data_IF_792595399440
#
_entry.id   IF_792595399440
#
_cell.length_a   1.000
_cell.length_b   1.000
_cell.length_c   1.000
_cell.angle_alpha   90.00
_cell.angle_beta   90.00
_cell.angle_gamma   90.00
#
_symmetry.space_group_name_H-M   'P 1'
#
loop_
_entity.id
_entity.type
_entity.pdbx_description
1 polymer ?
2 polymer ?
3 non-polymer ?
4 water ?
#
# COMPACT_ATOMS: atom_id res chain seq x y z
N UNK A 7 -20.34 4.04 21.90
CA UNK A 7 -19.25 3.53 21.00
C UNK A 7 -18.06 4.50 20.92
N UNK A 8 -16.85 3.96 21.09
CA UNK A 8 -15.64 4.78 21.24
C UNK A 8 -14.69 4.65 20.01
N UNK A 9 -13.95 5.70 19.70
CA UNK A 9 -12.99 5.69 18.56
C UNK A 9 -11.72 4.96 18.92
N UNK A 10 -11.27 4.07 18.06
CA UNK A 10 -10.06 3.33 18.33
C UNK A 10 -9.17 3.27 17.12
N UNK A 11 -7.85 3.21 17.32
CA UNK A 11 -6.90 2.98 16.26
C UNK A 11 -6.50 1.53 16.33
N UNK A 12 -6.43 0.85 15.20
CA UNK A 12 -5.94 -0.52 15.18
C UNK A 12 -4.65 -0.55 14.39
N UNK A 13 -3.52 -0.62 15.08
CA UNK A 13 -2.23 -0.68 14.40
C UNK A 13 -2.02 -2.12 13.95
N UNK A 14 -1.49 -2.29 12.73
CA UNK A 14 -1.31 -3.61 12.15
C UNK A 14 -0.17 -3.65 11.13
N UNK A 15 0.31 -4.86 10.86
CA UNK A 15 1.40 -5.09 9.92
C UNK A 15 1.37 -6.56 9.41
N UNK A 16 1.64 -6.74 8.11
CA UNK A 16 1.85 -8.09 7.57
C UNK A 16 3.33 -8.41 7.38
N UNK A 17 3.67 -9.68 7.51
CA UNK A 17 4.82 -10.23 6.86
C UNK A 17 4.21 -11.06 5.77
N UNK A 18 4.79 -10.99 4.57
CA UNK A 18 4.30 -11.79 3.44
C UNK A 18 5.42 -12.67 2.86
N UNK A 19 5.12 -13.51 1.88
CA UNK A 19 6.15 -14.34 1.23
C UNK A 19 6.68 -13.73 -0.07
N UNK A 20 6.36 -12.45 -0.30
CA UNK A 20 6.83 -11.77 -1.51
C UNK A 20 6.30 -10.34 -1.66
N UNK A 21 6.86 -9.62 -2.62
CA UNK A 21 6.58 -8.19 -2.79
C UNK A 21 5.23 -7.91 -3.39
N UNK A 22 4.70 -8.89 -4.11
CA UNK A 22 3.44 -8.71 -4.82
C UNK A 22 2.17 -8.94 -3.98
N UNK A 23 1.49 -7.86 -3.60
CA UNK A 23 0.27 -7.96 -2.74
C UNK A 23 -0.83 -8.87 -3.31
N UNK A 24 -0.75 -9.19 -4.60
CA UNK A 24 -1.74 -10.06 -5.23
C UNK A 24 -1.21 -11.47 -5.57
N UNK A 25 -0.04 -11.56 -6.19
CA UNK A 25 0.47 -12.88 -6.57
C UNK A 25 1.26 -13.57 -5.44
N UNK A 26 1.63 -12.81 -4.41
CA UNK A 26 2.34 -13.40 -3.30
C UNK A 26 1.39 -13.54 -2.16
N UNK A 27 1.73 -14.39 -1.19
CA UNK A 27 0.76 -14.76 -0.17
C UNK A 27 1.17 -14.27 1.22
N UNK A 28 0.17 -13.95 2.08
CA UNK A 28 0.44 -13.52 3.45
C UNK A 28 1.08 -14.61 4.33
N UNK A 29 1.96 -14.21 5.25
CA UNK A 29 2.63 -15.16 6.15
C UNK A 29 2.15 -14.97 7.59
N UNK A 30 2.14 -13.71 8.01
CA UNK A 30 1.77 -13.37 9.36
C UNK A 30 1.06 -12.03 9.39
N UNK A 31 0.10 -11.90 10.30
CA UNK A 31 -0.57 -10.64 10.53
C UNK A 31 -0.33 -10.34 11.99
N UNK A 32 -0.14 -9.07 12.32
CA UNK A 32 0.02 -8.62 13.72
C UNK A 32 -0.69 -7.27 13.94
N UNK A 33 -1.35 -7.14 15.08
CA UNK A 33 -2.17 -5.97 15.37
C UNK A 33 -2.36 -5.75 16.88
N UNK A 34 -2.49 -4.49 17.26
CA UNK A 34 -2.99 -4.15 18.58
C UNK A 34 -3.95 -2.95 18.44
N UNK A 35 -4.95 -2.90 19.31
CA UNK A 35 -5.92 -1.82 19.30
C UNK A 35 -5.56 -0.82 20.37
N UNK A 36 -5.93 0.43 20.12
CA UNK A 36 -5.45 1.56 20.90
C UNK A 36 -6.60 2.53 21.12
N UNK A 37 -6.58 3.29 22.20
CA UNK A 37 -7.58 4.37 22.34
C UNK A 37 -7.14 5.57 21.51
N UNK A 38 -7.83 6.70 21.63
CA UNK A 38 -7.52 7.87 20.78
C UNK A 38 -6.19 8.56 21.12
N UNK A 39 -5.63 8.23 22.28
CA UNK A 39 -4.35 8.78 22.74
C UNK A 39 -3.19 7.78 22.59
N UNK A 40 -3.49 6.61 22.01
CA UNK A 40 -2.49 5.55 21.79
C UNK A 40 -2.10 4.73 23.04
N UNK A 41 -2.98 4.67 24.02
CA UNK A 41 -2.86 3.66 25.05
C UNK A 41 -3.40 2.33 24.55
N UNK A 42 -2.63 1.28 24.76
CA UNK A 42 -3.02 -0.09 24.39
C UNK A 42 -4.31 -0.44 25.12
N UNK A 43 -5.35 -0.81 24.37
CA UNK A 43 -6.63 -1.18 25.00
C UNK A 43 -7.07 -2.59 24.63
N UNK A 44 -6.14 -3.43 24.19
CA UNK A 44 -6.42 -4.83 23.94
C UNK A 44 -5.17 -5.70 23.98
N UNK A 45 -5.32 -6.97 23.59
CA UNK A 45 -4.21 -7.88 23.58
C UNK A 45 -3.58 -7.97 22.18
N UNK A 46 -2.28 -8.28 22.12
CA UNK A 46 -1.62 -8.47 20.82
C UNK A 46 -2.35 -9.54 20.04
N UNK A 47 -2.75 -9.21 18.81
CA UNK A 47 -3.30 -10.20 17.85
C UNK A 47 -2.20 -10.60 16.87
N UNK A 48 -1.73 -11.84 16.97
CA UNK A 48 -0.67 -12.33 16.08
C UNK A 48 -1.04 -13.71 15.55
N UNK A 49 -0.96 -13.90 14.24
CA UNK A 49 -1.29 -15.21 13.68
C UNK A 49 -0.82 -15.43 12.25
N UNK A 50 -0.77 -16.69 11.86
CA UNK A 50 -0.16 -17.07 10.61
C UNK A 50 -1.17 -17.49 9.63
N UNK A 51 -0.80 -17.41 8.35
CA UNK A 51 -1.60 -17.90 7.26
C UNK A 51 -0.91 -19.07 6.61
N UNK A 52 -1.58 -20.20 6.56
CA UNK A 52 -1.05 -21.35 5.83
C UNK A 52 -1.08 -21.08 4.31
N UNK A 53 0.07 -21.22 3.63
CA UNK A 53 0.06 -21.03 2.19
C UNK A 53 -0.50 -22.26 1.46
N UNK A 54 -1.28 -22.05 0.41
CA UNK A 54 -1.78 -23.17 -0.36
C UNK A 54 -0.66 -23.79 -1.19
N UNK A 55 -0.95 -24.97 -1.71
CA UNK A 55 0.08 -25.83 -2.28
C UNK A 55 0.34 -25.50 -3.76
N UNK A 56 -0.15 -24.36 -4.22
CA UNK A 56 0.12 -23.91 -5.60
C UNK A 56 1.12 -22.76 -5.60
N UNK A 57 1.87 -22.64 -4.51
CA UNK A 57 2.67 -21.46 -4.28
C UNK A 57 3.98 -21.78 -3.62
N UNK A 58 5.07 -21.23 -4.17
CA UNK A 58 6.35 -21.17 -3.46
C UNK A 58 6.70 -19.73 -3.16
N UNK A 59 7.20 -19.48 -1.95
CA UNK A 59 7.57 -18.13 -1.53
C UNK A 59 8.79 -17.57 -2.27
N UNK A 60 8.83 -16.25 -2.42
CA UNK A 60 10.02 -15.55 -2.90
C UNK A 60 11.13 -15.72 -1.86
N UNK A 61 12.27 -16.30 -2.25
CA UNK A 61 13.37 -16.47 -1.30
C UNK A 61 13.73 -15.19 -0.52
N UNK A 62 13.79 -14.06 -1.21
CA UNK A 62 14.23 -12.83 -0.60
C UNK A 62 13.38 -12.41 0.57
N UNK A 63 12.09 -12.76 0.52
CA UNK A 63 11.15 -12.36 1.56
C UNK A 63 11.35 -13.18 2.82
N UNK A 64 11.57 -14.47 2.65
CA UNK A 64 11.82 -15.31 3.79
C UNK A 64 13.11 -14.86 4.51
N UNK A 65 14.13 -14.48 3.75
CA UNK A 65 15.34 -13.96 4.35
C UNK A 65 15.05 -12.72 5.19
N UNK A 66 14.13 -11.87 4.73
CA UNK A 66 13.75 -10.71 5.51
C UNK A 66 12.94 -11.10 6.75
N UNK A 67 11.85 -11.86 6.56
CA UNK A 67 10.87 -12.07 7.63
C UNK A 67 11.29 -13.10 8.62
N UNK A 68 12.18 -14.00 8.22
CA UNK A 68 12.65 -15.10 9.10
C UNK A 68 11.63 -16.21 9.28
N UNK A 69 10.55 -16.16 8.49
CA UNK A 69 9.45 -17.10 8.61
C UNK A 69 9.41 -18.03 7.42
N UNK A 70 9.74 -19.31 7.66
CA UNK A 70 9.66 -20.35 6.63
C UNK A 70 8.19 -20.66 6.30
N UNK A 71 7.93 -21.17 5.08
CA UNK A 71 6.60 -21.67 4.76
C UNK A 71 6.21 -22.86 5.64
N UNK A 72 7.21 -23.62 6.11
CA UNK A 72 6.94 -24.72 7.05
C UNK A 72 6.31 -24.22 8.34
N UNK A 73 6.86 -23.16 8.91
CA UNK A 73 6.34 -22.59 10.15
C UNK A 73 4.94 -21.99 9.99
N UNK A 74 4.68 -21.36 8.84
CA UNK A 74 3.38 -20.75 8.61
C UNK A 74 2.30 -21.80 8.34
N UNK A 75 2.69 -22.90 7.68
CA UNK A 75 1.78 -24.04 7.46
C UNK A 75 1.42 -24.77 8.75
N UNK A 76 2.39 -24.91 9.64
CA UNK A 76 2.21 -25.67 10.89
C UNK A 76 1.47 -24.88 11.94
N UNK A 77 1.65 -23.56 11.96
CA UNK A 77 1.08 -22.71 13.02
C UNK A 77 -0.09 -21.90 12.54
N UNK A 78 -0.40 -22.01 11.26
CA UNK A 78 -1.36 -21.10 10.69
C UNK A 78 -2.68 -21.72 10.36
N UNK A 79 -3.57 -20.92 9.77
CA UNK A 79 -4.87 -21.36 9.36
C UNK A 79 -5.01 -21.06 7.89
N UNK A 80 -5.88 -21.79 7.18
CA UNK A 80 -6.06 -21.52 5.75
C UNK A 80 -6.48 -20.07 5.51
N UNK A 81 -6.34 -19.61 4.27
CA UNK A 81 -6.50 -18.19 3.98
C UNK A 81 -7.92 -17.71 4.23
N UNK A 82 -8.89 -18.60 4.08
CA UNK A 82 -10.27 -18.29 4.45
C UNK A 82 -10.37 -17.86 5.91
N UNK A 83 -9.81 -18.66 6.82
CA UNK A 83 -9.84 -18.33 8.27
C UNK A 83 -8.99 -17.11 8.62
N UNK A 84 -7.83 -17.01 7.97
CA UNK A 84 -6.96 -15.86 8.09
C UNK A 84 -7.76 -14.59 7.75
N UNK A 85 -8.36 -14.58 6.56
CA UNK A 85 -9.21 -13.48 6.16
C UNK A 85 -10.25 -13.19 7.23
N UNK A 86 -10.99 -14.23 7.65
CA UNK A 86 -12.01 -14.08 8.72
C UNK A 86 -11.50 -13.28 9.95
N UNK A 87 -10.42 -13.74 10.58
CA UNK A 87 -9.91 -13.06 11.77
C UNK A 87 -9.62 -11.57 11.50
N UNK A 88 -8.86 -11.27 10.44
CA UNK A 88 -8.57 -9.90 10.07
C UNK A 88 -9.88 -9.14 9.87
N UNK A 89 -10.81 -9.73 9.15
CA UNK A 89 -12.07 -9.05 8.85
C UNK A 89 -12.79 -8.55 10.09
N UNK A 90 -12.91 -9.41 11.11
CA UNK A 90 -13.50 -9.04 12.39
C UNK A 90 -12.79 -7.85 12.99
N UNK A 91 -11.48 -7.96 13.12
CA UNK A 91 -10.70 -6.92 13.73
C UNK A 91 -10.97 -5.61 13.01
N UNK A 92 -10.94 -5.67 11.68
CA UNK A 92 -11.03 -4.47 10.85
C UNK A 92 -12.44 -3.86 10.82
N UNK A 93 -13.47 -4.65 11.10
CA UNK A 93 -14.84 -4.17 10.92
C UNK A 93 -15.53 -3.74 12.20
N UNK A 94 -14.83 -3.80 13.32
CA UNK A 94 -15.34 -3.18 14.55
C UNK A 94 -15.55 -1.67 14.26
N UNK A 95 -16.78 -1.16 14.52
CA UNK A 95 -17.13 0.24 14.20
C UNK A 95 -16.16 1.27 14.75
N UNK A 96 -16.07 2.42 14.08
CA UNK A 96 -15.27 3.57 14.55
C UNK A 96 -13.78 3.25 14.68
N UNK A 97 -13.30 2.28 13.92
CA UNK A 97 -11.88 1.93 13.90
C UNK A 97 -11.14 2.73 12.85
N UNK A 98 -10.05 3.36 13.24
CA UNK A 98 -9.05 3.85 12.29
C UNK A 98 -7.95 2.81 12.12
N UNK A 99 -7.92 2.17 10.93
CA UNK A 99 -6.94 1.12 10.64
C UNK A 99 -5.67 1.74 10.05
N UNK A 100 -4.52 1.52 10.68
CA UNK A 100 -3.31 2.22 10.26
C UNK A 100 -2.03 1.44 10.49
N UNK A 101 -0.97 1.88 9.85
CA UNK A 101 0.28 1.19 9.90
C UNK A 101 1.40 1.99 9.32
N UNK A 102 2.38 1.31 8.77
CA UNK A 102 3.57 1.99 8.33
C UNK A 102 3.95 1.54 6.94
N UNK A 103 3.70 2.44 5.98
CA UNK A 103 3.65 2.12 4.56
C UNK A 103 2.45 1.24 4.19
N UNK A 104 1.43 1.21 5.06
CA UNK A 104 0.25 0.35 4.81
C UNK A 104 -0.56 0.72 3.57
N UNK A 105 -0.59 2.01 3.22
CA UNK A 105 -1.44 2.44 2.11
C UNK A 105 -0.93 1.83 0.77
N UNK A 106 0.35 2.01 0.50
CA UNK A 106 1.00 1.46 -0.71
C UNK A 106 1.29 -0.06 -0.61
N UNK A 107 1.09 -0.69 0.55
CA UNK A 107 1.39 -2.15 0.68
C UNK A 107 0.40 -2.99 1.46
N UNK A 108 0.37 -2.85 2.78
CA UNK A 108 -0.48 -3.67 3.65
C UNK A 108 -1.97 -3.62 3.26
N UNK A 109 -2.47 -2.47 2.81
CA UNK A 109 -3.90 -2.36 2.42
C UNK A 109 -4.18 -3.09 1.11
N UNK A 110 -3.20 -3.08 0.22
CA UNK A 110 -3.31 -3.81 -1.02
C UNK A 110 -3.36 -5.32 -0.74
N UNK A 111 -2.58 -5.76 0.24
CA UNK A 111 -2.60 -7.17 0.67
C UNK A 111 -3.95 -7.51 1.26
N UNK A 112 -4.43 -6.63 2.11
CA UNK A 112 -5.75 -6.78 2.72
C UNK A 112 -6.87 -6.87 1.69
N UNK A 113 -6.80 -6.06 0.65
CA UNK A 113 -7.86 -6.07 -0.34
C UNK A 113 -7.84 -7.35 -1.16
N UNK A 114 -6.64 -7.82 -1.46
CA UNK A 114 -6.50 -9.04 -2.21
C UNK A 114 -6.92 -10.26 -1.39
N UNK A 115 -6.61 -10.24 -0.10
CA UNK A 115 -7.03 -11.35 0.75
C UNK A 115 -8.54 -11.40 0.80
N UNK A 116 -9.17 -10.24 0.90
CA UNK A 116 -10.64 -10.16 0.96
C UNK A 116 -11.28 -10.56 -0.39
N UNK A 117 -10.75 -10.01 -1.48
CA UNK A 117 -11.12 -10.38 -2.86
C UNK A 117 -11.01 -11.90 -3.12
N UNK A 118 -9.90 -12.51 -2.72
CA UNK A 118 -9.76 -13.96 -2.89
C UNK A 118 -10.70 -14.79 -2.04
N UNK A 119 -11.17 -14.25 -0.92
CA UNK A 119 -11.92 -15.05 0.04
C UNK A 119 -13.35 -14.60 0.26
N UNK A 120 -13.83 -13.75 -0.63
CA UNK A 120 -15.25 -13.39 -0.72
C UNK A 120 -15.74 -12.39 0.33
N UNK A 121 -14.86 -11.47 0.70
CA UNK A 121 -15.24 -10.33 1.49
C UNK A 121 -15.19 -9.11 0.59
N UNK A 122 -15.98 -8.08 0.94
CA UNK A 122 -15.86 -6.83 0.24
C UNK A 122 -14.41 -6.30 0.41
N UNK A 123 -13.73 -6.02 -0.72
CA UNK A 123 -12.32 -5.57 -0.62
C UNK A 123 -12.16 -4.14 -0.07
N UNK A 124 -13.28 -3.42 0.09
CA UNK A 124 -13.21 -2.00 0.42
C UNK A 124 -13.97 -1.59 1.69
N UNK A 125 -15.20 -2.07 1.83
CA UNK A 125 -16.13 -1.60 2.87
C UNK A 125 -15.50 -1.43 4.27
N UNK A 126 -14.68 -2.41 4.66
CA UNK A 126 -13.99 -2.42 5.94
C UNK A 126 -13.28 -1.12 6.28
N UNK A 127 -12.92 -0.35 5.23
CA UNK A 127 -12.11 0.87 5.38
C UNK A 127 -12.91 2.18 5.47
N UNK A 128 -14.24 2.11 5.36
CA UNK A 128 -15.07 3.31 5.43
C UNK A 128 -16.43 3.12 6.08
N UNK A 129 -16.87 1.88 6.25
CA UNK A 129 -18.15 1.64 6.88
C UNK A 129 -18.09 2.00 8.36
N UNK A 130 -19.23 2.32 8.95
CA UNK A 130 -19.37 2.53 10.40
C UNK A 130 -18.29 3.46 10.98
N UNK A 131 -17.93 4.49 10.21
CA UNK A 131 -16.89 5.48 10.61
C UNK A 131 -15.48 4.89 10.76
N UNK A 132 -15.24 3.80 10.03
CA UNK A 132 -13.90 3.33 9.84
C UNK A 132 -13.21 4.22 8.84
N UNK A 133 -11.91 4.31 8.97
CA UNK A 133 -11.10 5.09 8.06
C UNK A 133 -9.76 4.41 8.03
N UNK A 134 -8.85 4.93 7.23
CA UNK A 134 -7.49 4.40 7.23
C UNK A 134 -6.46 5.53 7.27
N UNK A 135 -5.25 5.21 7.69
CA UNK A 135 -4.22 6.21 7.83
C UNK A 135 -2.91 5.48 7.65
N UNK A 136 -1.85 6.23 7.42
CA UNK A 136 -0.55 5.65 7.16
C UNK A 136 0.46 6.56 7.81
N UNK A 137 1.15 6.03 8.82
CA UNK A 137 2.00 6.87 9.63
C UNK A 137 3.30 7.24 8.96
N UNK A 138 3.62 6.60 7.83
CA UNK A 138 4.84 6.95 7.07
C UNK A 138 4.77 8.33 6.43
N UNK A 139 3.60 8.70 5.90
CA UNK A 139 3.40 9.98 5.28
C UNK A 139 3.32 11.05 6.37
N UNK A 140 2.94 10.65 7.57
CA UNK A 140 2.94 11.53 8.71
C UNK A 140 4.36 11.89 9.09
N UNK A 141 5.21 10.87 9.30
CA UNK A 141 6.66 11.09 9.57
C UNK A 141 7.31 11.95 8.47
N UNK A 142 6.95 11.70 7.21
CA UNK A 142 7.51 12.45 6.12
C UNK A 142 7.06 13.91 6.17
N UNK A 143 5.81 14.14 6.54
CA UNK A 143 5.23 15.47 6.53
C UNK A 143 5.81 16.25 7.67
N UNK A 144 6.03 15.54 8.77
CA UNK A 144 6.54 16.14 9.96
C UNK A 144 7.96 16.61 9.73
N UNK A 145 8.78 15.75 9.16
CA UNK A 145 10.11 16.12 8.73
C UNK A 145 10.08 17.30 7.75
N UNK A 146 9.19 17.24 6.75
CA UNK A 146 9.18 18.27 5.72
C UNK A 146 8.71 19.59 6.27
N UNK A 147 7.60 19.57 6.99
CA UNK A 147 6.94 20.82 7.34
C UNK A 147 7.33 21.36 8.73
N UNK A 148 7.35 20.48 9.74
CA UNK A 148 7.53 20.89 11.13
C UNK A 148 8.50 19.93 11.85
N UNK A 149 9.79 19.94 11.47
CA UNK A 149 10.72 18.92 12.02
C UNK A 149 11.16 19.16 13.46
N UNK A 150 11.15 20.42 13.91
CA UNK A 150 11.78 20.75 15.19
C UNK A 150 11.17 20.01 16.38
N UNK A 151 12.02 19.53 17.28
CA UNK A 151 11.59 18.77 18.45
C UNK A 151 11.76 17.26 18.32
N UNK A 152 12.04 16.78 17.11
CA UNK A 152 12.27 15.35 16.84
C UNK A 152 13.63 15.19 16.16
N UNK A 153 14.35 14.13 16.46
CA UNK A 153 15.62 13.85 15.78
C UNK A 153 15.42 13.08 14.48
N UNK A 154 15.90 13.66 13.37
CA UNK A 154 15.73 13.07 12.06
C UNK A 154 16.99 12.46 11.50
N UNK A 155 17.03 11.12 11.47
CA UNK A 155 18.23 10.36 11.16
C UNK A 155 18.51 10.35 9.68
N UNK A 156 19.79 10.39 9.33
CA UNK A 156 20.21 10.29 7.95
C UNK A 156 20.93 8.96 7.69
N UNK A 157 20.62 8.34 6.55
CA UNK A 157 21.34 7.15 6.09
C UNK A 157 22.71 7.50 5.48
N UNK A 158 23.48 6.46 5.12
CA UNK A 158 24.87 6.62 4.64
C UNK A 158 25.02 7.64 3.49
N UNK A 159 23.94 7.82 2.71
CA UNK A 159 23.95 8.70 1.53
C UNK A 159 23.83 10.21 1.88
N UNK A 160 23.23 10.52 3.04
CA UNK A 160 23.12 11.92 3.51
C UNK A 160 21.68 12.42 3.52
N UNK A 161 20.77 11.59 3.02
CA UNK A 161 19.35 11.92 2.92
C UNK A 161 18.59 11.34 4.13
N UNK A 162 17.39 11.89 4.43
CA UNK A 162 16.60 11.43 5.59
C UNK A 162 16.06 10.00 5.46
N UNK A 163 16.10 9.27 6.57
CA UNK A 163 15.68 7.88 6.61
C UNK A 163 14.41 7.77 7.44
N UNK A 164 13.39 7.14 6.86
CA UNK A 164 12.11 6.95 7.56
C UNK A 164 11.85 5.49 7.92
N UNK A 165 12.91 4.70 7.86
CA UNK A 165 12.89 3.35 8.38
C UNK A 165 12.72 3.41 9.89
N UNK A 166 11.83 2.55 10.38
CA UNK A 166 11.32 2.62 11.72
C UNK A 166 12.43 2.49 12.77
N UNK A 167 13.39 1.60 12.50
CA UNK A 167 14.49 1.34 13.44
C UNK A 167 15.41 2.54 13.64
N UNK A 168 15.75 3.25 12.56
CA UNK A 168 16.51 4.48 12.67
C UNK A 168 15.73 5.54 13.47
N UNK A 169 14.46 5.76 13.10
CA UNK A 169 13.62 6.75 13.76
C UNK A 169 13.51 6.55 15.27
N UNK A 170 13.19 5.34 15.70
CA UNK A 170 13.06 5.02 17.12
C UNK A 170 14.37 5.25 17.85
N UNK A 171 15.46 4.74 17.29
CA UNK A 171 16.77 4.88 17.87
C UNK A 171 17.20 6.35 17.97
N UNK A 172 16.97 7.13 16.92
CA UNK A 172 17.35 8.54 16.93
C UNK A 172 16.61 9.31 18.01
N UNK A 173 15.58 8.71 18.57
CA UNK A 173 14.70 9.39 19.49
C UNK A 173 14.55 8.65 20.80
N UNK A 174 15.60 7.92 21.18
CA UNK A 174 15.67 7.21 22.45
C UNK A 174 14.44 6.38 22.75
N UNK A 175 14.05 5.54 21.79
CA UNK A 175 12.90 4.65 21.94
C UNK A 175 13.35 3.22 21.70
N UNK A 176 13.08 2.35 22.69
CA UNK A 176 13.49 0.94 22.62
C UNK A 176 12.77 0.23 21.48
N UNK A 177 13.53 -0.35 20.56
CA UNK A 177 12.92 -1.06 19.45
C UNK A 177 13.44 -2.50 19.40
N UNK A 178 12.75 -3.39 20.09
CA UNK A 178 13.13 -4.81 20.18
C UNK A 178 13.00 -5.55 18.84
N UNK A 182 10.24 -10.95 17.18
CA UNK A 182 8.99 -10.54 17.82
C UNK A 182 8.04 -9.86 16.82
N UNK A 183 6.90 -10.51 16.56
CA UNK A 183 5.94 -10.05 15.56
C UNK A 183 5.40 -8.65 15.87
N UNK A 184 5.44 -8.32 17.14
CA UNK A 184 4.79 -7.16 17.68
C UNK A 184 5.70 -5.91 17.60
N UNK A 185 6.98 -6.10 17.27
CA UNK A 185 8.01 -5.05 17.39
C UNK A 185 7.76 -3.86 16.48
N UNK A 186 7.54 -4.13 15.19
CA UNK A 186 7.16 -3.10 14.23
C UNK A 186 5.90 -2.34 14.63
N UNK A 187 4.91 -3.09 15.13
CA UNK A 187 3.67 -2.47 15.53
C UNK A 187 3.90 -1.49 16.67
N UNK A 188 4.67 -1.91 17.70
CA UNK A 188 4.94 -1.03 18.86
C UNK A 188 5.72 0.21 18.45
N UNK A 189 6.64 0.04 17.50
CA UNK A 189 7.44 1.15 16.98
C UNK A 189 6.54 2.18 16.32
N UNK A 190 5.56 1.71 15.55
CA UNK A 190 4.60 2.59 14.87
C UNK A 190 3.78 3.39 15.87
N UNK A 191 3.32 2.73 16.93
CA UNK A 191 2.64 3.44 18.02
C UNK A 191 3.53 4.50 18.65
N UNK A 192 4.77 4.13 18.96
CA UNK A 192 5.71 5.04 19.62
C UNK A 192 5.97 6.29 18.76
N UNK A 193 6.01 6.10 17.45
CA UNK A 193 6.15 7.21 16.51
C UNK A 193 4.90 8.08 16.41
N UNK A 194 3.75 7.48 16.56
CA UNK A 194 2.52 8.26 16.56
C UNK A 194 2.46 9.15 17.80
N UNK A 195 2.76 8.55 18.94
CA UNK A 195 2.91 9.27 20.19
C UNK A 195 3.89 10.45 20.03
N UNK A 196 5.06 10.16 19.48
CA UNK A 196 6.08 11.15 19.38
C UNK A 196 5.63 12.35 18.56
N UNK A 197 5.11 12.07 17.36
CA UNK A 197 4.64 13.15 16.54
C UNK A 197 3.46 13.89 17.19
N UNK A 198 2.59 13.17 17.89
CA UNK A 198 1.46 13.82 18.56
C UNK A 198 1.87 14.75 19.72
N UNK A 199 2.88 14.35 20.47
CA UNK A 199 3.41 15.13 21.57
C UNK A 199 4.19 16.35 21.06
N UNK A 200 5.17 16.11 20.16
CA UNK A 200 6.09 17.16 19.71
C UNK A 200 5.46 18.16 18.78
N UNK A 201 4.43 17.73 18.07
CA UNK A 201 3.94 18.49 16.93
C UNK A 201 2.42 18.24 16.75
N UNK A 202 1.63 18.55 17.80
CA UNK A 202 0.20 18.17 17.88
C UNK A 202 -0.73 18.78 16.81
N UNK A 203 -0.46 20.01 16.37
CA UNK A 203 -1.36 20.68 15.43
C UNK A 203 -1.28 20.09 14.03
N UNK A 204 -0.07 19.77 13.61
CA UNK A 204 0.15 19.06 12.36
C UNK A 204 -0.49 17.67 12.41
N UNK A 205 -0.28 16.98 13.52
CA UNK A 205 -0.77 15.62 13.67
C UNK A 205 -2.30 15.61 13.59
N UNK A 206 -2.93 16.59 14.25
CA UNK A 206 -4.38 16.65 14.24
C UNK A 206 -4.93 17.09 12.85
N UNK A 207 -4.21 17.97 12.18
CA UNK A 207 -4.55 18.37 10.84
C UNK A 207 -4.50 17.20 9.88
N UNK A 208 -3.38 16.51 9.84
CA UNK A 208 -3.27 15.35 8.96
C UNK A 208 -4.39 14.32 9.26
N UNK A 209 -4.62 14.07 10.55
CA UNK A 209 -5.62 13.11 10.95
C UNK A 209 -6.96 13.53 10.38
N UNK A 210 -7.34 14.79 10.59
CA UNK A 210 -8.56 15.35 10.02
C UNK A 210 -8.66 15.15 8.49
N UNK A 211 -7.51 15.23 7.80
CA UNK A 211 -7.50 15.21 6.34
C UNK A 211 -7.21 13.87 5.67
N UNK A 212 -7.23 12.80 6.45
CA UNK A 212 -7.28 11.44 5.90
C UNK A 212 -8.59 11.24 5.12
N UNK A 213 -9.63 11.95 5.52
CA UNK A 213 -10.94 11.88 4.89
C UNK A 213 -10.94 12.57 3.51
N UNK A 214 -11.55 11.92 2.53
CA UNK A 214 -11.52 12.38 1.15
C UNK A 214 -12.32 13.68 0.89
N UNK A 215 -13.42 13.90 1.61
CA UNK A 215 -14.19 15.12 1.40
C UNK A 215 -13.49 16.37 1.97
N UNK A 216 -12.72 16.20 3.04
CA UNK A 216 -11.92 17.29 3.53
C UNK A 216 -10.80 17.60 2.53
N UNK A 217 -10.17 16.54 1.97
CA UNK A 217 -9.21 16.73 0.88
C UNK A 217 -9.86 17.45 -0.31
N UNK A 218 -11.02 16.95 -0.72
CA UNK A 218 -11.73 17.53 -1.83
C UNK A 218 -11.89 19.04 -1.67
N UNK A 219 -12.21 19.49 -0.47
CA UNK A 219 -12.33 20.92 -0.16
C UNK A 219 -11.07 21.75 -0.43
N UNK A 220 -9.90 21.13 -0.43
CA UNK A 220 -8.64 21.84 -0.64
C UNK A 220 -8.40 22.12 -2.12
N UNK A 221 -9.11 21.42 -2.98
CA UNK A 221 -8.82 21.42 -4.41
C UNK A 221 -9.76 22.39 -5.17
N UNK A 222 -9.17 23.46 -5.71
CA UNK A 222 -9.88 24.42 -6.56
C UNK A 222 -9.20 24.40 -7.93
N UNK A 223 -9.79 23.63 -8.85
CA UNK A 223 -9.21 23.41 -10.18
C UNK A 223 -9.33 24.65 -11.09
N UNK A 224 -10.55 25.24 -11.20
CA UNK A 224 -10.69 26.45 -12.03
C UNK A 224 -9.67 27.53 -11.70
N UNK A 225 -9.35 27.68 -10.41
CA UNK A 225 -8.41 28.72 -9.97
C UNK A 225 -6.96 28.21 -9.84
N UNK A 226 -6.78 26.89 -9.97
CA UNK A 226 -5.48 26.27 -9.75
C UNK A 226 -4.83 26.66 -8.41
N UNK A 227 -5.59 26.60 -7.31
CA UNK A 227 -5.02 26.84 -5.97
C UNK A 227 -3.85 25.89 -5.72
N UNK A 228 -2.64 26.46 -5.53
CA UNK A 228 -1.44 25.67 -5.25
C UNK A 228 -1.47 25.11 -3.84
N UNK A 229 -0.96 23.89 -3.68
CA UNK A 229 -0.91 23.24 -2.38
C UNK A 229 0.47 22.64 -2.08
N UNK A 230 0.78 22.47 -0.81
CA UNK A 230 1.94 21.66 -0.45
C UNK A 230 1.55 20.22 -0.61
N UNK A 231 2.46 19.42 -1.14
CA UNK A 231 2.21 18.00 -1.28
C UNK A 231 3.46 17.25 -0.85
N UNK A 232 3.27 16.25 0.01
CA UNK A 232 4.37 15.47 0.51
C UNK A 232 4.15 14.06 0.05
N UNK A 233 4.99 13.64 -0.88
CA UNK A 233 4.92 12.31 -1.42
C UNK A 233 6.31 11.71 -1.60
N UNK A 234 6.39 10.39 -1.37
CA UNK A 234 7.60 9.63 -1.59
C UNK A 234 8.07 9.67 -3.03
N UNK A 235 7.14 9.96 -3.95
CA UNK A 235 7.48 10.11 -5.38
C UNK A 235 8.39 11.34 -5.63
N UNK A 236 8.32 12.32 -4.74
CA UNK A 236 9.14 13.50 -4.86
C UNK A 236 10.59 13.28 -4.42
N UNK A 237 10.85 12.25 -3.61
CA UNK A 237 12.21 11.85 -3.26
C UNK A 237 12.78 12.55 -2.03
N UNK A 238 13.59 11.82 -1.27
CA UNK A 238 14.12 12.34 -0.01
C UNK A 238 14.97 13.59 -0.24
N UNK A 239 15.64 13.66 -1.39
CA UNK A 239 16.51 14.78 -1.73
C UNK A 239 15.81 16.17 -1.79
N UNK A 240 14.48 16.20 -1.66
CA UNK A 240 13.76 17.45 -1.36
C UNK A 240 12.79 17.23 -0.19
N UNK A 241 13.13 16.31 0.71
CA UNK A 241 12.26 15.98 1.85
C UNK A 241 10.84 15.64 1.41
N UNK A 242 10.73 15.05 0.22
CA UNK A 242 9.47 14.54 -0.30
C UNK A 242 8.38 15.59 -0.50
N UNK A 243 8.77 16.81 -0.82
CA UNK A 243 7.86 17.94 -0.80
C UNK A 243 7.98 18.78 -2.03
N UNK A 244 6.85 19.31 -2.48
CA UNK A 244 6.84 20.35 -3.51
C UNK A 244 5.58 21.17 -3.37
N UNK A 245 5.48 22.25 -4.14
CA UNK A 245 4.21 22.92 -4.36
C UNK A 245 3.60 22.37 -5.62
N UNK A 246 2.32 21.97 -5.53
CA UNK A 246 1.60 21.47 -6.69
C UNK A 246 0.44 22.37 -7.04
N UNK A 247 -0.04 22.29 -8.26
CA UNK A 247 -1.31 22.95 -8.61
C UNK A 247 -2.21 22.00 -9.40
N UNK A 248 -3.51 21.97 -9.07
CA UNK A 248 -4.43 21.07 -9.76
C UNK A 248 -4.87 21.68 -11.09
N UNK A 249 -4.84 20.88 -12.14
CA UNK A 249 -5.10 21.39 -13.47
C UNK A 249 -6.40 20.86 -13.98
N UNK A 250 -6.66 19.59 -13.67
CA UNK A 250 -7.84 18.90 -14.14
C UNK A 250 -8.10 17.67 -13.30
N UNK A 251 -9.33 17.19 -13.35
CA UNK A 251 -9.64 15.92 -12.74
C UNK A 251 -9.36 14.82 -13.73
N UNK A 252 -8.90 13.68 -13.23
CA UNK A 252 -8.71 12.51 -14.08
C UNK A 252 -10.03 12.25 -14.78
N UNK A 253 -9.98 11.96 -16.10
CA UNK A 253 -11.22 11.72 -16.88
C UNK A 253 -11.84 10.34 -16.64
N UNK A 254 -11.12 9.45 -15.96
CA UNK A 254 -11.63 8.11 -15.70
C UNK A 254 -11.78 7.84 -14.20
N UNK A 255 -10.70 8.05 -13.46
CA UNK A 255 -10.70 7.83 -12.01
C UNK A 255 -11.37 9.00 -11.27
N UNK A 256 -12.54 8.74 -10.71
CA UNK A 256 -13.31 9.76 -9.97
C UNK A 256 -12.57 10.28 -8.71
N UNK A 257 -11.56 9.52 -8.25
CA UNK A 257 -10.79 9.88 -7.03
C UNK A 257 -9.40 10.46 -7.29
N UNK A 258 -9.04 10.56 -8.57
CA UNK A 258 -7.72 11.10 -8.96
C UNK A 258 -7.83 12.48 -9.59
N UNK A 259 -7.03 13.41 -9.07
CA UNK A 259 -6.87 14.75 -9.63
C UNK A 259 -5.45 14.93 -10.20
N UNK A 260 -5.36 15.60 -11.36
CA UNK A 260 -4.09 15.72 -12.06
C UNK A 260 -3.36 16.96 -11.60
N UNK A 261 -2.26 16.77 -10.87
CA UNK A 261 -1.48 17.89 -10.35
C UNK A 261 -0.24 18.18 -11.21
N UNK A 262 0.21 19.42 -11.16
CA UNK A 262 1.48 19.82 -11.75
C UNK A 262 2.47 20.09 -10.63
N UNK A 263 3.67 19.58 -10.82
CA UNK A 263 4.77 19.82 -9.91
C UNK A 263 5.43 21.17 -10.24
N UNK A 264 5.16 22.18 -9.41
CA UNK A 264 5.57 23.58 -9.73
C UNK A 264 7.07 23.86 -9.66
N UNK A 265 7.83 22.93 -9.08
CA UNK A 265 9.27 23.07 -9.00
C UNK A 265 9.90 22.46 -10.23
N UNK A 266 9.08 21.77 -11.03
CA UNK A 266 9.57 21.12 -12.24
C UNK A 266 9.76 22.09 -13.39
N UNK A 267 9.86 21.52 -14.59
CA UNK A 267 10.07 22.30 -15.83
C UNK A 267 8.80 22.23 -16.66
N UNK A 268 8.06 23.33 -16.70
CA UNK A 268 6.75 23.33 -17.34
C UNK A 268 6.81 23.64 -18.85
N UNK A 269 8.01 23.78 -19.40
CA UNK A 269 8.20 24.07 -20.83
C UNK A 269 7.59 22.99 -21.73
N UNK A 270 7.89 21.70 -21.47
CA UNK A 270 7.24 20.59 -22.19
C UNK A 270 5.70 20.58 -22.15
N UNK A 271 5.09 21.23 -21.16
CA UNK A 271 3.64 21.29 -21.11
C UNK A 271 3.10 22.18 -22.21
N UNK A 272 3.65 23.38 -22.27
CA UNK A 272 3.30 24.36 -23.29
C UNK A 272 3.68 23.87 -24.67
N UNK A 273 4.95 23.50 -24.84
CA UNK A 273 5.54 23.24 -26.18
C UNK A 273 5.04 21.95 -26.88
N UNK A 274 4.94 20.85 -26.15
CA UNK A 274 4.67 19.54 -26.75
C UNK A 274 3.20 19.13 -26.74
N UNK A 275 2.86 18.14 -27.58
CA UNK A 275 1.49 17.64 -27.72
C UNK A 275 1.25 16.43 -26.79
N UNK A 276 0.03 15.91 -26.84
CA UNK A 276 -0.44 14.93 -25.84
C UNK A 276 0.19 13.54 -25.97
N UNK A 277 0.22 12.99 -27.19
CA UNK A 277 0.86 11.68 -27.46
C UNK A 277 2.31 11.66 -26.96
N UNK A 278 3.07 12.68 -27.37
CA UNK A 278 4.44 12.87 -26.90
C UNK A 278 4.51 12.73 -25.38
N UNK A 279 3.83 13.65 -24.69
CA UNK A 279 3.84 13.72 -23.23
C UNK A 279 3.45 12.41 -22.56
N UNK A 280 2.53 11.66 -23.19
CA UNK A 280 2.02 10.40 -22.61
C UNK A 280 3.13 9.37 -22.33
N UNK A 281 4.05 9.19 -23.27
CA UNK A 281 5.13 8.23 -23.09
C UNK A 281 6.41 8.90 -22.60
N UNK A 282 6.49 10.21 -22.78
CA UNK A 282 7.52 11.00 -22.14
C UNK A 282 7.36 10.89 -20.62
N UNK A 283 6.11 10.94 -20.15
CA UNK A 283 5.79 10.74 -18.73
C UNK A 283 5.98 9.27 -18.31
N UNK A 284 5.64 8.35 -19.20
CA UNK A 284 5.75 6.90 -18.95
C UNK A 284 7.21 6.39 -18.91
N UNK A 285 7.96 6.65 -19.99
CA UNK A 285 9.35 6.20 -20.10
C UNK A 285 10.29 7.24 -19.49
N UNK A 286 10.33 7.31 -18.16
CA UNK A 286 11.11 8.34 -17.45
C UNK A 286 12.59 7.97 -17.26
N UNK A 287 13.43 9.02 -17.20
CA UNK A 287 14.89 8.92 -16.91
C UNK A 287 15.76 8.25 -17.99
N UNK A 288 15.19 8.07 -19.18
CA UNK A 288 15.93 7.57 -20.35
C UNK A 288 16.25 8.73 -21.29
N UNK A 289 15.42 9.78 -21.26
CA UNK A 289 15.62 10.95 -22.12
C UNK A 289 16.18 12.15 -21.34
N UNK A 290 17.39 12.57 -21.69
CA UNK A 290 18.02 13.76 -21.12
C UNK A 290 18.77 14.53 -22.21
N UNK A 293 13.89 17.30 -23.33
CA UNK A 293 13.90 16.06 -22.55
C UNK A 293 13.99 16.29 -21.04
N UNK A 294 13.42 17.40 -20.59
CA UNK A 294 13.13 17.58 -19.17
C UNK A 294 11.93 16.69 -18.78
N UNK A 295 11.87 16.28 -17.51
CA UNK A 295 10.77 15.43 -17.04
C UNK A 295 9.43 16.14 -17.16
N UNK A 296 8.36 15.39 -17.35
CA UNK A 296 7.01 15.97 -17.37
C UNK A 296 6.49 16.11 -15.94
N UNK A 297 6.32 17.36 -15.47
CA UNK A 297 6.13 17.64 -14.05
C UNK A 297 4.68 17.45 -13.61
N UNK A 298 4.21 16.21 -13.66
CA UNK A 298 2.78 15.94 -13.58
C UNK A 298 2.52 14.62 -12.83
N UNK A 299 1.80 14.69 -11.71
CA UNK A 299 1.46 13.48 -10.98
C UNK A 299 0.03 13.45 -10.49
N UNK A 300 -0.57 12.27 -10.56
CA UNK A 300 -1.90 12.04 -10.00
C UNK A 300 -1.88 12.07 -8.46
N UNK A 301 -2.87 12.75 -7.88
CA UNK A 301 -3.09 12.69 -6.44
C UNK A 301 -4.40 12.00 -6.25
N UNK A 302 -4.40 10.94 -5.46
CA UNK A 302 -5.63 10.19 -5.21
C UNK A 302 -6.21 10.51 -3.85
N UNK A 303 -7.30 11.26 -3.84
CA UNK A 303 -7.98 11.69 -2.60
C UNK A 303 -8.39 10.53 -1.70
N UNK A 304 -8.42 9.31 -2.22
CA UNK A 304 -8.77 8.16 -1.40
C UNK A 304 -7.54 7.40 -0.83
N UNK A 305 -6.34 7.91 -1.11
CA UNK A 305 -5.11 7.26 -0.66
C UNK A 305 -4.28 8.02 0.41
N UNK A 306 -5.00 8.70 1.32
CA UNK A 306 -4.41 9.50 2.40
C UNK A 306 -3.23 10.34 1.94
N UNK A 307 -3.40 11.12 0.86
CA UNK A 307 -2.27 11.97 0.46
C UNK A 307 -2.13 13.15 1.41
N UNK A 308 -0.90 13.57 1.66
CA UNK A 308 -0.65 14.74 2.45
C UNK A 308 -0.78 15.97 1.57
N UNK A 309 -1.78 16.80 1.87
CA UNK A 309 -2.06 18.07 1.16
C UNK A 309 -2.38 19.20 2.16
N UNK A 310 -1.89 20.40 1.90
CA UNK A 310 -2.20 21.55 2.74
C UNK A 310 -2.09 22.83 1.94
N UNK A 311 -2.83 23.86 2.35
CA UNK A 311 -2.76 25.16 1.67
C UNK A 311 -1.30 25.57 1.52
N UNK A 312 -0.99 26.21 0.40
CA UNK A 312 0.40 26.38 -0.05
C UNK A 312 1.32 27.08 0.99
N UNK A 313 0.75 28.00 1.77
CA UNK A 313 1.53 28.85 2.65
C UNK A 313 1.86 28.22 4.02
N UNK A 314 1.42 26.98 4.25
CA UNK A 314 1.86 26.24 5.42
C UNK A 314 3.33 25.83 5.26
N UNK A 315 3.78 25.70 4.01
CA UNK A 315 5.21 25.63 3.73
C UNK A 315 5.79 27.07 3.63
N UNK A 316 6.42 27.51 4.71
CA UNK A 316 6.90 28.87 4.84
C UNK A 316 8.16 29.11 4.00
N UNK A 317 8.47 30.38 3.67
CA UNK A 317 9.74 30.66 2.98
C UNK A 317 10.93 29.92 3.62
N UNK A 318 11.12 30.11 4.93
CA UNK A 318 12.21 29.45 5.68
C UNK A 318 12.17 27.91 5.59
N UNK A 319 10.96 27.35 5.47
CA UNK A 319 10.80 25.91 5.31
C UNK A 319 11.29 25.44 3.95
N UNK A 320 11.05 26.27 2.93
CA UNK A 320 11.47 25.95 1.58
C UNK A 320 13.00 25.99 1.50
N UNK A 321 13.60 27.00 2.13
CA UNK A 321 15.04 27.08 2.23
C UNK A 321 15.62 25.82 2.89
N UNK A 322 15.01 25.40 3.99
CA UNK A 322 15.44 24.18 4.68
C UNK A 322 15.58 22.97 3.75
N UNK A 323 14.63 22.85 2.81
CA UNK A 323 14.53 21.66 1.94
C UNK A 323 15.14 21.86 0.54
N UNK A 324 15.68 23.06 0.27
CA UNK A 324 16.33 23.35 -1.02
C UNK A 324 15.34 23.51 -2.16
N UNK A 325 14.14 23.92 -1.81
CA UNK A 325 13.07 24.16 -2.77
C UNK A 325 13.11 25.60 -3.23
N UNK A 326 13.05 25.80 -4.54
CA UNK A 326 13.17 27.13 -5.10
C UNK A 326 11.81 27.82 -5.17
N UNK A 327 11.50 28.57 -4.11
CA UNK A 327 10.22 29.22 -3.96
C UNK A 327 9.87 30.09 -5.17
N UNK A 328 10.80 30.96 -5.56
CA UNK A 328 10.58 31.89 -6.66
C UNK A 328 10.30 31.18 -8.01
N UNK A 329 11.03 30.10 -8.30
CA UNK A 329 10.79 29.34 -9.54
C UNK A 329 9.37 28.77 -9.56
N UNK A 330 8.88 28.36 -8.38
CA UNK A 330 7.56 27.76 -8.27
C UNK A 330 6.45 28.75 -8.55
N UNK A 331 6.56 29.93 -7.94
CA UNK A 331 5.61 31.03 -8.17
C UNK A 331 5.60 31.48 -9.63
N UNK A 332 6.78 31.47 -10.26
CA UNK A 332 6.93 31.70 -11.70
C UNK A 332 6.05 30.74 -12.51
N UNK A 333 6.27 29.44 -12.32
CA UNK A 333 5.58 28.39 -13.09
C UNK A 333 4.06 28.44 -12.89
N UNK A 334 3.62 28.81 -11.70
CA UNK A 334 2.21 28.97 -11.42
C UNK A 334 1.61 30.07 -12.29
N UNK A 335 2.25 31.25 -12.29
CA UNK A 335 1.76 32.40 -13.07
C UNK A 335 1.64 32.08 -14.57
N UNK A 336 2.65 31.40 -15.12
CA UNK A 336 2.62 30.97 -16.53
C UNK A 336 1.47 30.00 -16.79
N UNK A 337 1.26 29.06 -15.87
CA UNK A 337 0.19 28.07 -16.01
C UNK A 337 -1.18 28.71 -16.07
N UNK A 338 -1.49 29.56 -15.09
CA UNK A 338 -2.83 30.15 -14.94
C UNK A 338 -3.25 30.87 -16.20
N UNK A 339 -2.30 31.60 -16.78
CA UNK A 339 -2.51 32.33 -18.02
C UNK A 339 -2.35 31.43 -19.27
N UNK A 340 -2.57 30.12 -19.10
CA UNK A 340 -2.36 29.14 -20.18
C UNK A 340 -3.26 27.90 -20.10
N UNK A 341 -4.59 28.07 -20.20
CA UNK A 341 -5.52 27.00 -19.85
C UNK A 341 -5.70 25.92 -20.94
N UNK A 342 -4.89 26.00 -22.00
CA UNK A 342 -4.83 24.92 -23.01
C UNK A 342 -3.94 23.75 -22.53
N UNK A 343 -3.16 23.98 -21.48
CA UNK A 343 -2.38 22.91 -20.85
C UNK A 343 -3.34 21.97 -20.13
N UNK A 344 -4.47 22.52 -19.71
CA UNK A 344 -5.45 21.81 -18.90
C UNK A 344 -6.06 20.66 -19.72
N UNK A 345 -6.59 21.00 -20.88
CA UNK A 345 -7.16 19.99 -21.79
C UNK A 345 -6.07 19.07 -22.35
N UNK A 346 -4.84 19.57 -22.40
CA UNK A 346 -3.69 18.77 -22.82
C UNK A 346 -3.38 17.63 -21.84
N UNK A 347 -3.39 17.93 -20.55
CA UNK A 347 -3.05 16.94 -19.55
C UNK A 347 -4.15 15.88 -19.37
N UNK A 348 -5.41 16.31 -19.45
CA UNK A 348 -6.55 15.38 -19.48
C UNK A 348 -6.33 14.34 -20.57
N UNK A 349 -5.92 14.80 -21.75
CA UNK A 349 -5.71 13.94 -22.90
C UNK A 349 -4.65 12.84 -22.64
N UNK A 350 -3.62 13.15 -21.84
CA UNK A 350 -2.61 12.15 -21.46
C UNK A 350 -3.24 10.90 -20.85
N UNK A 351 -4.24 11.08 -20.00
CA UNK A 351 -4.87 9.96 -19.29
C UNK A 351 -6.18 9.54 -19.96
N UNK A 352 -6.70 10.42 -20.83
CA UNK A 352 -7.93 10.14 -21.57
C UNK A 352 -7.80 8.89 -22.43
N UNK A 360 -3.94 -9.49 -18.29
CA UNK A 360 -3.46 -10.63 -17.50
C UNK A 360 -4.52 -11.72 -17.25
N UNK A 361 -4.20 -12.95 -17.66
CA UNK A 361 -5.14 -14.09 -17.59
C UNK A 361 -5.28 -14.79 -16.19
N UNK A 362 -4.53 -14.31 -15.18
CA UNK A 362 -4.62 -14.83 -13.80
C UNK A 362 -5.61 -14.03 -12.92
N UNK A 363 -6.64 -14.70 -12.42
CA UNK A 363 -7.71 -14.03 -11.67
C UNK A 363 -7.23 -13.35 -10.36
N UNK A 364 -6.26 -13.98 -9.71
CA UNK A 364 -5.60 -13.43 -8.51
C UNK A 364 -5.15 -11.99 -8.72
N UNK A 365 -4.88 -11.65 -9.99
CA UNK A 365 -4.35 -10.34 -10.37
C UNK A 365 -5.39 -9.41 -11.00
N UNK A 366 -6.67 -9.67 -10.74
CA UNK A 366 -7.72 -8.98 -11.46
C UNK A 366 -8.67 -8.19 -10.56
N UNK A 367 -8.28 -8.01 -9.30
CA UNK A 367 -9.02 -7.12 -8.40
C UNK A 367 -9.54 -5.86 -9.11
N UNK A 368 -8.66 -5.20 -9.85
CA UNK A 368 -8.97 -3.92 -10.45
C UNK A 368 -9.46 -4.02 -11.90
N UNK A 369 -10.34 -5.00 -12.17
CA UNK A 369 -10.99 -5.08 -13.49
C UNK A 369 -12.40 -4.52 -13.48
N UNK A 370 -12.74 -3.81 -12.40
CA UNK A 370 -14.08 -3.25 -12.21
C UNK A 370 -14.58 -3.57 -10.82
N UNK A 371 -15.68 -2.92 -10.44
CA UNK A 371 -16.35 -3.25 -9.18
C UNK A 371 -17.44 -4.31 -9.45
N UNK A 372 -17.78 -5.09 -8.42
CA UNK A 372 -18.90 -6.03 -8.48
C UNK A 372 -20.20 -5.31 -8.21
N UNK A 373 -21.21 -5.56 -9.04
CA UNK A 373 -22.54 -4.97 -8.85
C UNK A 373 -23.14 -5.41 -7.50
N UNK A 374 -24.27 -4.79 -7.14
CA UNK A 374 -24.99 -5.15 -5.92
C UNK A 374 -25.36 -6.63 -5.85
N UNK A 375 -25.82 -7.17 -6.98
CA UNK A 375 -26.24 -8.57 -7.10
C UNK A 375 -25.05 -9.52 -7.05
N UNK A 376 -24.00 -9.20 -7.80
CA UNK A 376 -22.73 -9.91 -7.72
C UNK A 376 -22.32 -10.05 -6.24
N UNK A 377 -22.31 -8.91 -5.54
CA UNK A 377 -21.73 -8.82 -4.20
C UNK A 377 -22.60 -9.43 -3.10
N UNK A 378 -23.92 -9.42 -3.32
CA UNK A 378 -24.85 -10.12 -2.44
C UNK A 378 -24.71 -11.65 -2.56
N UNK A 379 -24.23 -12.11 -3.73
CA UNK A 379 -24.15 -13.53 -4.01
C UNK A 379 -22.83 -14.13 -3.47
N UNK A 380 -21.76 -13.34 -3.54
CA UNK A 380 -20.53 -13.71 -2.87
C UNK A 380 -20.78 -13.79 -1.36
N UNK A 381 -21.71 -12.96 -0.89
CA UNK A 381 -22.11 -13.01 0.51
C UNK A 381 -22.66 -14.39 0.90
N UNK A 382 -23.46 -15.00 0.03
CA UNK A 382 -23.98 -16.34 0.30
C UNK A 382 -22.87 -17.38 0.30
N UNK A 383 -21.95 -17.26 -0.67
CA UNK A 383 -20.73 -18.06 -0.71
C UNK A 383 -20.05 -18.11 0.67
N UNK A 384 -19.86 -16.94 1.27
CA UNK A 384 -19.33 -16.81 2.62
C UNK A 384 -20.13 -17.58 3.66
N UNK A 385 -21.45 -17.36 3.67
CA UNK A 385 -22.35 -17.97 4.66
C UNK A 385 -22.41 -19.50 4.56
N UNK A 386 -22.09 -20.03 3.38
CA UNK A 386 -22.18 -21.47 3.14
C UNK A 386 -20.96 -22.22 3.68
N UNK A 387 -21.20 -23.27 4.47
CA UNK A 387 -20.15 -24.17 4.91
C UNK A 387 -19.48 -24.81 3.67
N UNK A 388 -18.13 -24.91 3.69
CA UNK A 388 -17.34 -25.48 2.58
C UNK A 388 -17.99 -26.70 1.94
N UNK A 389 -18.52 -27.59 2.78
CA UNK A 389 -19.12 -28.86 2.32
C UNK A 389 -20.29 -28.72 1.36
N UNK A 390 -21.01 -27.60 1.46
CA UNK A 390 -22.19 -27.37 0.62
C UNK A 390 -21.96 -26.41 -0.55
N UNK A 391 -20.70 -26.08 -0.79
CA UNK A 391 -20.35 -25.24 -1.94
C UNK A 391 -20.60 -25.95 -3.28
N UNK A 392 -20.29 -27.27 -3.37
CA UNK A 392 -20.59 -27.95 -4.61
C UNK A 392 -22.09 -27.86 -4.90
N UNK A 393 -22.92 -28.12 -3.89
CA UNK A 393 -24.38 -28.20 -4.02
C UNK A 393 -25.11 -26.84 -4.15
N UNK A 394 -24.41 -25.82 -4.66
CA UNK A 394 -24.92 -24.43 -4.64
C UNK A 394 -25.46 -23.93 -5.97
N UNK A 395 -26.66 -23.34 -5.92
CA UNK A 395 -27.51 -23.14 -7.10
C UNK A 395 -27.36 -21.75 -7.74
N UNK A 396 -26.73 -20.83 -7.01
CA UNK A 396 -26.77 -19.40 -7.37
C UNK A 396 -26.00 -19.05 -8.64
N UNK A 397 -26.42 -17.97 -9.28
CA UNK A 397 -25.82 -17.50 -10.53
C UNK A 397 -24.85 -16.35 -10.27
N UNK A 398 -23.93 -16.11 -11.20
CA UNK A 398 -23.01 -14.96 -11.12
C UNK A 398 -22.98 -14.22 -12.44
N UNK A 399 -22.80 -12.90 -12.38
CA UNK A 399 -22.72 -12.11 -13.61
C UNK A 399 -21.26 -11.87 -13.99
N UNK A 400 -20.52 -11.18 -13.13
CA UNK A 400 -19.10 -10.90 -13.36
C UNK A 400 -18.35 -12.23 -13.57
N UNK A 401 -17.49 -12.25 -14.59
CA UNK A 401 -16.85 -13.49 -15.04
C UNK A 401 -15.70 -13.97 -14.12
N UNK A 402 -15.21 -13.08 -13.25
CA UNK A 402 -14.14 -13.44 -12.31
C UNK A 402 -14.61 -14.47 -11.26
N UNK A 403 -15.86 -14.41 -10.87
CA UNK A 403 -16.29 -15.08 -9.64
C UNK A 403 -16.16 -16.61 -9.65
N UNK A 404 -16.60 -17.26 -10.73
CA UNK A 404 -16.34 -18.69 -10.91
C UNK A 404 -14.87 -19.03 -10.66
N UNK A 405 -13.98 -18.23 -11.25
CA UNK A 405 -12.56 -18.46 -11.12
C UNK A 405 -12.10 -18.34 -9.66
N UNK A 406 -12.55 -17.28 -8.99
CA UNK A 406 -12.24 -17.08 -7.57
C UNK A 406 -12.77 -18.22 -6.74
N UNK A 407 -13.94 -18.74 -7.13
CA UNK A 407 -14.63 -19.75 -6.35
C UNK A 407 -13.96 -21.12 -6.44
N UNK A 408 -13.51 -21.49 -7.64
CA UNK A 408 -12.79 -22.73 -7.77
C UNK A 408 -11.47 -22.65 -6.99
N UNK A 409 -10.73 -21.55 -7.20
CA UNK A 409 -9.43 -21.34 -6.53
C UNK A 409 -9.56 -21.32 -5.02
N UNK A 410 -10.68 -20.77 -4.55
CA UNK A 410 -10.97 -20.64 -3.12
C UNK A 410 -11.26 -22.01 -2.52
N UNK A 411 -11.94 -22.86 -3.26
CA UNK A 411 -12.27 -24.18 -2.79
C UNK A 411 -11.06 -25.10 -2.83
N UNK A 412 -10.31 -25.08 -3.93
CA UNK A 412 -9.10 -25.91 -4.06
C UNK A 412 -8.03 -25.56 -3.03
N UNK A 413 -7.75 -24.26 -2.89
CA UNK A 413 -6.73 -23.77 -1.97
C UNK A 413 -7.02 -24.04 -0.48
N UNK A 414 -8.28 -23.85 -0.08
CA UNK A 414 -8.66 -23.90 1.33
C UNK A 414 -9.31 -25.23 1.76
N UNK A 415 -10.03 -25.85 0.82
CA UNK A 415 -10.85 -27.01 1.14
C UNK A 415 -10.72 -28.10 0.05
N UNK A 416 -9.48 -28.62 -0.13
CA UNK A 416 -9.21 -29.60 -1.21
C UNK A 416 -10.06 -30.88 -1.08
N UNK A 417 -10.39 -31.23 0.16
CA UNK A 417 -11.27 -32.37 0.44
C UNK A 417 -12.62 -32.32 -0.25
N UNK A 418 -13.13 -31.11 -0.49
CA UNK A 418 -14.45 -30.91 -1.10
C UNK A 418 -14.49 -30.98 -2.64
N UNK A 419 -13.33 -31.17 -3.27
CA UNK A 419 -13.26 -31.23 -4.72
C UNK A 419 -13.72 -32.59 -5.28
N UNK A 420 -14.57 -32.58 -6.31
CA UNK A 420 -14.92 -33.82 -7.01
C UNK A 420 -13.81 -34.25 -7.99
N UNK A 421 -14.01 -35.38 -8.65
CA UNK A 421 -12.96 -35.98 -9.46
C UNK A 421 -12.41 -35.00 -10.49
N UNK A 422 -13.30 -34.41 -11.29
CA UNK A 422 -12.88 -33.52 -12.36
C UNK A 422 -12.27 -32.23 -11.82
N UNK A 423 -12.59 -31.90 -10.59
CA UNK A 423 -12.02 -30.71 -9.96
C UNK A 423 -10.60 -30.98 -9.47
N UNK A 424 -10.37 -32.17 -8.90
CA UNK A 424 -9.04 -32.58 -8.46
C UNK A 424 -8.07 -32.62 -9.64
N UNK A 425 -8.56 -33.06 -10.79
CA UNK A 425 -7.80 -33.07 -12.02
C UNK A 425 -7.42 -31.66 -12.47
N UNK A 426 -8.39 -30.74 -12.36
CA UNK A 426 -8.21 -29.36 -12.75
C UNK A 426 -7.17 -28.67 -11.84
N UNK A 427 -7.25 -28.96 -10.53
CA UNK A 427 -6.27 -28.46 -9.59
C UNK A 427 -4.84 -28.93 -9.94
N UNK A 428 -4.72 -30.19 -10.35
CA UNK A 428 -3.46 -30.77 -10.75
C UNK A 428 -2.88 -30.02 -11.94
N UNK A 429 -3.67 -29.89 -13.00
CA UNK A 429 -3.21 -29.14 -14.17
C UNK A 429 -2.80 -27.70 -13.81
N UNK A 430 -3.51 -27.09 -12.88
CA UNK A 430 -3.16 -25.75 -12.42
C UNK A 430 -1.79 -25.73 -11.68
N UNK A 431 -1.56 -26.73 -10.83
CA UNK A 431 -0.31 -26.88 -10.11
C UNK A 431 0.86 -27.19 -11.05
N UNK A 432 0.61 -28.06 -12.05
CA UNK A 432 1.62 -28.35 -13.08
C UNK A 432 1.94 -27.12 -13.93
N UNK A 433 0.92 -26.28 -14.14
CA UNK A 433 1.06 -25.06 -14.91
C UNK A 433 2.06 -24.08 -14.29
N UNK A 434 2.00 -23.95 -12.96
CA UNK A 434 2.92 -23.04 -12.25
C UNK A 434 4.28 -23.74 -11.99
N UNK A 435 4.22 -24.99 -11.59
CA UNK A 435 5.40 -25.73 -11.22
C UNK A 435 6.04 -26.43 -12.41
N UNK A 436 6.46 -25.64 -13.40
CA UNK A 436 7.09 -26.18 -14.60
C UNK A 436 8.56 -26.56 -14.37
N UNK A 437 9.12 -27.44 -15.21
CA UNK A 437 10.55 -27.76 -15.12
C UNK A 437 11.46 -26.52 -15.12
N UNK A 438 11.10 -25.53 -15.96
CA UNK A 438 11.79 -24.24 -16.00
C UNK A 438 11.74 -23.59 -14.62
N UNK A 439 10.53 -23.42 -14.09
CA UNK A 439 10.35 -22.78 -12.83
C UNK A 439 11.14 -23.46 -11.67
N UNK A 440 10.98 -24.77 -11.54
CA UNK A 440 11.60 -25.53 -10.47
C UNK A 440 13.12 -25.51 -10.52
N UNK A 441 13.69 -25.66 -11.71
CA UNK A 441 15.14 -25.55 -11.86
C UNK A 441 15.63 -24.15 -11.51
N UNK A 442 14.89 -23.13 -11.92
CA UNK A 442 15.24 -21.79 -11.59
C UNK A 442 15.29 -21.63 -10.07
N UNK A 443 14.17 -22.01 -9.43
CA UNK A 443 14.00 -21.85 -8.02
C UNK A 443 15.09 -22.58 -7.26
N UNK A 444 15.39 -23.81 -7.66
CA UNK A 444 16.47 -24.59 -7.04
C UNK A 444 17.79 -23.84 -7.17
N UNK A 445 18.05 -23.36 -8.39
CA UNK A 445 19.28 -22.64 -8.69
C UNK A 445 19.37 -21.30 -7.96
N UNK A 446 18.25 -20.59 -7.86
CA UNK A 446 18.15 -19.39 -7.02
C UNK A 446 18.64 -19.64 -5.60
N UNK A 447 18.09 -20.66 -4.96
CA UNK A 447 18.44 -20.96 -3.60
C UNK A 447 19.94 -21.28 -3.48
N UNK A 448 20.45 -22.06 -4.42
CA UNK A 448 21.83 -22.54 -4.40
C UNK A 448 22.83 -21.38 -4.54
N UNK A 449 22.44 -20.35 -5.30
CA UNK A 449 23.27 -19.16 -5.46
C UNK A 449 23.19 -18.26 -4.22
N UNK A 450 22.00 -18.19 -3.63
CA UNK A 450 21.80 -17.41 -2.41
C UNK A 450 22.61 -17.98 -1.23
N UNK A 451 22.65 -19.30 -1.13
CA UNK A 451 23.56 -19.98 -0.21
C UNK A 451 24.99 -19.45 -0.36
N UNK A 452 25.50 -19.42 -1.60
CA UNK A 452 26.85 -18.94 -1.87
C UNK A 452 26.97 -17.47 -1.47
N UNK A 453 26.07 -16.64 -1.97
CA UNK A 453 26.06 -15.21 -1.66
C UNK A 453 26.12 -14.95 -0.17
N UNK A 454 25.30 -15.67 0.59
CA UNK A 454 25.19 -15.42 2.01
C UNK A 454 25.91 -16.48 2.83
N UNK A 455 26.98 -17.06 2.28
CA UNK A 455 27.76 -18.07 3.00
C UNK A 455 28.16 -17.61 4.42
N UNK A 456 28.46 -16.31 4.55
CA UNK A 456 28.85 -15.70 5.83
C UNK A 456 27.69 -15.57 6.81
N UNK A 457 26.48 -15.45 6.26
CA UNK A 457 25.29 -15.26 7.08
C UNK A 457 24.62 -16.63 7.35
N UNK A 458 24.87 -17.17 8.53
CA UNK A 458 24.51 -18.54 8.83
C UNK A 458 23.01 -18.79 8.97
N UNK A 459 22.29 -17.83 9.55
CA UNK A 459 20.85 -17.97 9.73
C UNK A 459 20.11 -17.99 8.39
N UNK A 460 20.69 -17.30 7.41
CA UNK A 460 20.14 -17.26 6.07
C UNK A 460 20.42 -18.54 5.33
N UNK A 461 21.64 -19.06 5.45
CA UNK A 461 21.97 -20.34 4.85
C UNK A 461 20.90 -21.36 5.26
N UNK A 462 20.61 -21.39 6.56
CA UNK A 462 19.61 -22.28 7.15
C UNK A 462 18.18 -22.05 6.65
N UNK A 463 17.76 -20.78 6.58
CA UNK A 463 16.46 -20.43 5.96
C UNK A 463 16.42 -20.88 4.52
N UNK A 464 17.45 -20.52 3.76
CA UNK A 464 17.54 -20.92 2.36
C UNK A 464 17.41 -22.42 2.22
N UNK A 465 18.19 -23.18 2.99
CA UNK A 465 18.07 -24.65 3.02
C UNK A 465 16.65 -25.13 3.36
N UNK A 466 16.03 -24.53 4.36
CA UNK A 466 14.66 -24.86 4.71
C UNK A 466 13.68 -24.63 3.54
N UNK A 467 13.86 -23.52 2.82
CA UNK A 467 13.06 -23.26 1.62
C UNK A 467 13.24 -24.37 0.60
N UNK A 468 14.47 -24.88 0.48
CA UNK A 468 14.73 -26.04 -0.39
C UNK A 468 13.98 -27.29 0.04
N UNK A 469 14.11 -27.67 1.32
CA UNK A 469 13.25 -28.73 1.88
C UNK A 469 11.79 -28.61 1.48
N UNK A 470 11.28 -27.38 1.42
CA UNK A 470 9.86 -27.16 1.16
C UNK A 470 9.47 -27.36 -0.32
N UNK A 471 10.28 -26.81 -1.23
CA UNK A 471 10.10 -27.07 -2.66
C UNK A 471 10.18 -28.57 -3.01
N UNK A 472 11.11 -29.28 -2.35
CA UNK A 472 11.18 -30.75 -2.38
C UNK A 472 9.82 -31.43 -2.16
N UNK A 473 9.16 -31.11 -1.04
CA UNK A 473 7.93 -31.83 -0.68
C UNK A 473 6.68 -31.38 -1.46
N UNK A 474 6.43 -30.08 -1.49
CA UNK A 474 5.21 -29.55 -2.08
C UNK A 474 5.11 -29.73 -3.60
N UNK A 475 6.25 -29.89 -4.28
CA UNK A 475 6.23 -29.91 -5.74
C UNK A 475 6.32 -31.25 -6.49
N UNK A 476 7.47 -31.94 -6.38
CA UNK A 476 7.66 -33.22 -7.10
C UNK A 476 6.90 -34.38 -6.45
N UNK B 7 -4.11 33.09 7.82
CA UNK B 7 -4.60 31.96 8.66
C UNK B 7 -4.01 30.61 8.26
N UNK B 8 -3.53 29.88 9.25
CA UNK B 8 -2.85 28.60 9.02
C UNK B 8 -3.29 27.54 10.03
N UNK B 9 -3.36 26.27 9.59
CA UNK B 9 -3.81 25.18 10.43
C UNK B 9 -2.74 24.59 11.35
N UNK B 10 -1.45 24.80 11.06
CA UNK B 10 -0.38 24.16 11.85
C UNK B 10 1.00 24.82 11.65
N UNK C 8 0.12 36.48 -4.32
CA UNK C 8 1.25 35.75 -3.67
C UNK C 8 0.74 34.61 -2.74
N UNK C 9 0.46 33.42 -3.31
CA UNK C 9 -0.18 32.34 -2.54
C UNK C 9 0.75 31.61 -1.54
N UNK C 10 2.06 31.79 -1.70
CA UNK C 10 3.03 31.19 -0.78
C UNK C 10 4.38 31.89 -0.78
X LIG D 1 5.38 -3.51 7.01
X LIG E 1 9.47 26.30 10.11
#
# INVERSE_FOLDING_TARGET
MMNDGKQQSTFLFHDYETFGTHPALDRPAQFAAIRTDSEFNVIGEPEVFYCKPADDYLPQPGAVLITGITPQEARAKGENEAAFAARIHSLFTVPKTCILGYNNVRFDDEVTRNIFYRNFYDPYAWSWQHDNSRWDLLDVMRACYALRPEGINWPENDDGLPSFRLEHLTKANGIEHSNAHDAMADVYATIAMAKLVKTRQPRLFDYLFTHRNKHKLMALIDVPQMKPLVHVSGMFGAWRGNTSWVAPLAWHPENRNAVIMVDLAGDISPLLELDSDTLRERLYTAKTDLGDNAAVPVKLVHINKCPVLAQANTLRPEDADRLGINRQHCLDNLKILRENPQVREKVVAIFAEAEPFTPSDNVDAQLYNGFFSDADRAAMKIVLETEPRNLPALDITFVDKRIEKLLFNYRARNFPGTLDYAEQQRWLEHRRQVFTPEFLQGYADELQMLVQQYADDKEKVALLKALWQYADEIVEHHHHHH
WMDFDDDIPF
WMDFDDDIPF
MG MG
MG MG
#
